data_IF_974032602528
#
_entry.id   IF_974032602528
#
_cell.length_a   1.000
_cell.length_b   1.000
_cell.length_c   1.000
_cell.angle_alpha   90.00
_cell.angle_beta   90.00
_cell.angle_gamma   90.00
#
_symmetry.space_group_name_H-M   'P 1'
#
loop_
_entity.id
_entity.type
_entity.pdbx_description
1 polymer ?
#
# COMPACT_ATOMS: atom_id res chain seq x y z
N UNK A 1 -6.08 6.58 -15.31
CA UNK A 1 -6.84 5.04 -14.64
C UNK A 1 -6.77 4.15 -15.10
N UNK A 2 -6.12 3.43 -16.86
CA UNK A 2 -5.66 2.46 -17.24
C UNK A 2 -4.57 1.49 -16.32
N UNK A 3 -3.55 2.23 -16.36
CA UNK A 3 -2.44 2.04 -15.43
C UNK A 3 -2.89 1.62 -14.27
N UNK A 4 -3.20 2.31 -13.41
CA UNK A 4 -3.95 1.77 -11.96
C UNK A 4 -4.31 0.29 -11.72
N UNK A 5 -5.78 0.39 -13.07
CA UNK A 5 -6.48 -0.70 -12.70
C UNK A 5 -5.87 -1.95 -12.85
N UNK A 6 -4.78 -1.97 -14.07
CA UNK A 6 -4.08 -2.74 -14.59
C UNK A 6 -2.64 -3.40 -13.24
N UNK A 7 -2.43 -2.59 -12.72
CA UNK A 7 -1.10 -2.39 -12.59
C UNK A 7 -1.67 -2.86 -10.55
N UNK A 8 -2.65 -2.72 -9.62
CA UNK A 8 -2.89 -2.59 -8.91
C UNK A 8 -3.12 -4.08 -8.53
N UNK A 9 -3.49 -4.96 -8.92
CA UNK A 9 -3.18 -6.12 -8.68
C UNK A 9 -1.76 -7.39 -8.86
N UNK A 10 -1.13 -7.39 -9.54
CA UNK A 10 -0.07 -7.43 -9.27
C UNK A 10 0.71 -6.78 -8.43
N UNK A 11 0.83 -5.24 -8.26
CA UNK A 11 1.50 -4.54 -7.14
C UNK A 11 0.74 -4.84 -5.60
N UNK A 12 -0.13 -5.26 -5.63
CA UNK A 12 -0.95 -5.56 -4.00
C UNK A 12 -0.09 -7.15 -4.14
N UNK A 13 -0.25 -8.08 -4.75
CA UNK A 13 0.82 -9.11 -4.66
C UNK A 13 2.31 -9.05 -4.08
N UNK A 14 2.78 -8.54 -4.72
CA UNK A 14 4.44 -8.51 -4.66
C UNK A 14 4.75 -7.23 -3.02
N UNK A 15 3.86 -6.60 -3.05
CA UNK A 15 4.15 -5.60 -1.94
C UNK A 15 3.26 -6.52 -0.62
N UNK A 16 2.32 -6.97 -0.85
CA UNK A 16 1.87 -7.82 0.56
C UNK A 16 2.87 -8.33 1.30
N UNK A 17 4.04 -9.13 0.81
CA UNK A 17 4.98 -9.77 1.84
C UNK A 17 5.41 -8.69 2.85
N UNK A 18 5.75 -7.78 2.38
CA UNK A 18 6.64 -6.36 2.54
C UNK A 18 5.70 -5.51 4.16
N UNK A 19 4.46 -5.27 3.30
CA UNK A 19 3.14 -4.97 4.38
C UNK A 19 3.29 -6.08 5.47
N UNK A 20 3.16 -7.49 5.38
CA UNK A 20 3.00 -8.24 6.59
C UNK A 20 4.28 -8.16 7.74
N UNK A 21 5.53 -8.00 7.10
CA UNK A 21 6.78 -8.05 8.12
C UNK A 21 6.29 -6.62 8.67
N UNK A 22 6.28 -5.48 7.59
CA UNK A 22 6.44 -4.32 8.40
C UNK A 22 5.46 -4.31 9.89
N UNK A 23 3.95 -4.87 9.18
CA UNK A 23 3.08 -4.38 10.46
C UNK A 23 3.77 -5.66 11.41
N UNK A 24 4.06 -6.62 11.55
CA UNK A 24 4.94 -7.41 12.26
C UNK A 24 5.19 -6.81 13.19
N UNK A 25 6.78 -6.50 12.59
CA UNK A 25 7.90 -5.47 13.03
C UNK A 25 7.35 -4.63 14.15
N UNK A 26 6.10 -3.60 13.27
CA UNK A 26 5.60 -2.67 14.48
C UNK A 26 4.99 -3.32 15.58
N UNK A 27 4.12 -4.39 15.73
CA UNK A 27 3.52 -5.02 16.50
C UNK A 27 2.03 -4.55 16.12
N UNK A 28 1.92 -4.14 15.46
CA UNK A 28 0.27 -3.62 14.77
C UNK A 28 -0.57 -4.95 14.38
N UNK A 29 -0.44 -5.86 14.20
CA UNK A 29 -1.30 -7.02 13.84
C UNK A 29 -1.51 -7.48 15.43
N UNK A 30 -0.25 -7.27 16.30
CA UNK A 30 -0.72 -8.07 17.79
C UNK A 30 -1.52 -7.26 18.66
N UNK A 31 -1.06 -5.73 18.50
CA UNK A 31 -1.85 -4.52 18.86
C UNK A 31 -3.24 -4.59 18.54
N UNK A 32 -3.79 -5.00 17.06
CA UNK A 32 -5.42 -5.04 16.35
C UNK A 32 -5.67 -6.33 16.73
N UNK A 33 -5.03 -7.78 16.84
CA UNK A 33 -5.54 -8.94 17.32
C UNK A 33 -6.42 -8.88 18.97
N UNK A 34 -5.56 -7.85 19.55
CA UNK A 34 -5.61 -8.13 21.32
C UNK A 34 -6.92 -6.98 21.39
N UNK A 35 -7.41 -5.77 20.75
CA UNK A 35 -8.59 -5.30 20.52
C UNK A 35 -9.75 -5.72 19.93
N UNK A 36 -9.41 -6.67 18.97
CA UNK A 36 -10.88 -7.70 18.24
C UNK A 36 -10.66 -9.29 19.21
N UNK A 37 -9.99 -8.51 20.47
CA UNK A 37 -10.25 -10.36 20.84
C UNK A 37 -11.60 -9.35 22.26
N UNK A 38 -10.44 -8.49 22.69
CA UNK A 38 -11.66 -7.22 23.86
C UNK A 38 -12.95 -7.40 23.16
N UNK A 39 -13.48 -6.69 22.06
CA UNK A 39 -14.45 -6.29 20.86
C UNK A 39 -15.28 -8.21 20.71
N UNK A 40 -14.95 -8.96 20.72
CA UNK A 40 -15.68 -10.23 20.77
C UNK A 40 -16.02 -10.85 21.96
N UNK A 41 -15.28 -10.53 23.05
CA UNK A 41 -15.56 -10.67 23.97
C UNK A 41 -17.10 -10.06 24.72
N UNK A 42 -17.09 -9.14 24.23
CA UNK A 42 -18.47 -8.39 24.50
C UNK A 42 -19.92 -9.00 23.77
N UNK A 43 -21.26 -9.07 25.00
CA UNK A 43 -21.73 -9.72 24.19
C UNK A 43 -22.95 -8.46 23.08
N UNK A 44 -23.61 -9.65 22.48
CA UNK A 44 -24.72 -8.60 21.69
C UNK A 44 -23.52 -7.38 20.10
N UNK A 45 -22.51 -8.16 20.46
CA UNK A 45 -21.49 -7.11 19.25
C UNK A 45 -21.32 -8.10 17.67
N UNK A 46 -21.81 -7.06 16.49
CA UNK A 46 -21.61 -7.66 14.84
C UNK A 46 -20.28 -8.32 14.95
N UNK A 47 -20.26 -9.66 14.32
CA UNK A 47 -19.26 -9.95 14.03
C UNK A 47 -18.32 -8.94 12.60
N UNK A 48 -17.30 -8.32 13.40
CA UNK A 48 -16.38 -7.40 12.37
C UNK A 48 -15.33 -8.26 11.79
N UNK A 49 -15.40 -8.73 10.54
CA UNK A 49 -14.09 -8.84 9.69
C UNK A 49 -13.52 -8.18 9.27
N UNK A 50 -12.44 -7.29 9.94
CA UNK A 50 -11.92 -6.93 9.39
C UNK A 50 -10.12 -6.78 9.37
N UNK A 51 -9.38 -6.94 8.22
CA UNK A 51 -7.96 -7.46 7.96
C UNK A 51 -7.12 -6.29 7.85
N UNK A 52 -6.83 -6.03 8.75
CA UNK A 52 -5.52 -4.76 8.70
C UNK A 52 -4.43 -5.34 7.88
N UNK A 53 -4.42 -6.58 7.05
CA UNK A 53 -3.35 -6.08 6.25
C UNK A 53 -4.20 -5.96 4.62
N UNK A 54 -5.21 -6.59 4.76
CA UNK A 54 -5.80 -5.53 3.24
C UNK A 54 -6.28 -4.13 3.41
N UNK A 55 -6.09 -3.43 4.68
CA UNK A 55 -6.78 -2.28 4.43
C UNK A 55 -5.36 -1.59 4.39
N UNK A 56 -4.28 -1.93 4.85
CA UNK A 56 -2.80 -1.17 4.76
C UNK A 56 -2.40 -1.44 3.68
N UNK A 57 -2.52 -2.51 2.65
CA UNK A 57 -2.12 -2.93 1.53
C UNK A 57 -2.72 -2.22 0.98
N UNK A 58 -4.58 -1.79 0.70
CA UNK A 58 -4.86 -1.26 -0.03
C UNK A 58 -4.73 0.55 0.09
N UNK A 59 -4.03 0.90 1.61
CA UNK A 59 -3.58 2.63 1.52
C UNK A 59 -1.99 2.52 0.91
N UNK A 60 -1.42 1.79 1.29
CA UNK A 60 0.19 1.63 0.77
C UNK A 60 -0.05 1.72 -1.33
N UNK A 61 -0.75 0.92 -1.49
CA UNK A 61 -1.26 1.07 -3.48
C UNK A 61 -1.31 2.36 -3.36
N UNK A 62 -2.75 2.91 -2.78
CA UNK A 62 -3.02 4.42 -3.59
C UNK A 62 -2.08 5.44 -3.13
N UNK A 63 -1.40 5.46 -1.74
CA UNK A 63 0.11 6.18 -1.65
C UNK A 63 0.95 5.95 -2.93
N UNK A 64 1.22 4.82 -3.47
CA UNK A 64 2.10 4.45 -4.92
C UNK A 64 1.45 5.51 -5.66
N UNK A 65 0.27 5.06 -5.91
CA UNK A 65 -0.11 5.94 -7.32
C UNK A 65 -0.12 7.22 -7.27
N UNK A 66 -0.70 7.43 -5.49
CA UNK A 66 -0.84 8.90 -5.36
C UNK A 66 0.42 9.70 -5.70
N UNK A 67 2.20 9.28 -5.39
CA UNK A 67 3.23 9.57 -5.79
C UNK A 67 3.37 9.81 -7.22
N UNK A 68 3.21 8.61 -7.86
CA UNK A 68 3.60 8.43 -9.49
C UNK A 68 2.77 9.32 -10.12
N UNK A 69 1.91 9.70 -9.59
CA UNK A 69 0.94 10.56 -10.38
C UNK A 69 1.53 12.50 -10.08
N UNK A 70 1.53 12.60 -9.01
CA UNK A 70 3.08 13.58 -9.07
C UNK A 70 4.20 13.81 -9.78
N UNK A 71 4.70 12.77 -9.60
CA UNK A 71 5.75 12.44 -10.46
C UNK A 71 5.84 13.00 -11.86
N UNK A 72 4.78 12.00 -12.82
CA UNK A 72 4.33 12.24 -13.77
C UNK A 72 4.17 13.73 -14.12
N UNK A 73 3.21 14.64 -13.40
CA UNK A 73 3.04 15.89 -13.31
C UNK A 73 3.91 16.47 -13.27
N UNK A 74 5.16 16.56 -12.25
CA UNK A 74 6.38 17.29 -12.16
C UNK A 74 7.08 16.97 -14.01
N UNK A 75 7.06 16.26 -14.47
CA UNK A 75 7.56 15.28 -15.78
C UNK A 75 7.30 16.37 -16.62
N UNK A 76 6.08 16.31 -16.50
CA UNK A 76 4.99 17.01 -17.85
C UNK A 76 5.44 18.91 -18.19
N UNK A 77 5.61 19.15 -16.68
CA UNK A 77 5.61 20.76 -16.16
C UNK A 77 7.68 21.06 -16.99
N UNK A 78 8.31 19.95 -16.48
CA UNK A 78 9.87 19.94 -16.65
C UNK A 78 10.39 18.58 -17.71
N UNK A 79 10.26 18.68 -18.76
CA UNK A 79 10.78 16.96 -19.58
C UNK A 79 12.24 16.75 -19.25
N UNK A 80 12.83 17.77 -18.80
CA UNK A 80 13.91 17.60 -18.14
C UNK A 80 14.61 16.29 -17.04
N UNK A 81 13.43 16.05 -16.03
CA UNK A 81 13.36 15.68 -15.20
C UNK A 81 12.92 14.36 -15.50
N UNK A 82 13.05 13.90 -16.50
CA UNK A 82 12.88 12.40 -17.04
C UNK A 82 14.03 11.80 -16.90
N UNK A 83 15.24 12.22 -16.66
CA UNK A 83 16.69 11.53 -16.47
C UNK A 83 16.90 11.15 -15.28
N UNK A 84 16.43 11.80 -14.49
CA UNK A 84 16.71 11.70 -13.36
C UNK A 84 17.47 9.60 -12.92
N UNK A 85 18.29 10.23 -12.29
CA UNK A 85 19.13 8.90 -11.72
C UNK A 85 18.17 7.55 -11.58
N UNK A 86 17.00 7.71 -10.94
CA UNK A 86 16.15 6.97 -10.25
C UNK A 86 15.52 6.04 -11.69
N UNK A 87 14.73 6.92 -13.14
CA UNK A 87 14.44 6.80 -13.95
C UNK A 87 15.47 5.97 -14.90
N UNK A 88 16.49 6.45 -14.72
CA UNK A 88 17.63 6.05 -15.35
C UNK A 88 18.01 4.11 -15.06
N UNK A 89 17.82 4.14 -13.33
CA UNK A 89 18.26 3.13 -12.72
C UNK A 89 17.02 1.61 -12.67
N UNK A 90 15.57 2.40 -12.82
CA UNK A 90 14.51 1.42 -13.52
C UNK A 90 13.92 1.10 -15.03
N UNK A 91 14.85 1.84 -15.95
CA UNK A 91 14.56 2.07 -17.56
C UNK A 91 15.72 1.86 -18.33
N UNK A 92 16.91 2.02 -17.89
CA UNK A 92 18.29 1.67 -18.32
C UNK A 92 17.89 0.17 -19.00
N UNK A 93 17.39 -0.13 -20.09
CA UNK A 93 17.34 -1.24 -20.93
C UNK A 93 17.22 -1.24 -22.75
#
# INVERSE_FOLDING_TARGET
QYFRSKMSAPLAADMKPIVDTQLSEVGAIAAYDKMMGQYKSMPFVPDVKADLTDHVLTKAIDGVFLYLGREEAAIRENPAKRTTELLQKVFAK
#
